data_IF_888247968955
#
_entry.id   IF_888247968955
#
_cell.length_a   1.000
_cell.length_b   1.000
_cell.length_c   1.000
_cell.angle_alpha   90.00
_cell.angle_beta   90.00
_cell.angle_gamma   90.00
#
_symmetry.space_group_name_H-M   'P 1'
#
loop_
_entity.id
_entity.type
_entity.pdbx_description
1 polymer ?
#
# COMPACT_ATOMS: atom_id res chain seq x y z
N UNK A 1 -20.91 -10.60 -9.13
CA UNK A 1 -19.89 -11.64 -8.93
C UNK A 1 -19.04 -11.69 -7.96
N UNK A 2 -18.90 -12.59 -7.13
CA UNK A 2 -18.18 -12.41 -5.88
C UNK A 2 -16.87 -13.02 -6.39
N UNK A 3 -15.71 -12.54 -5.95
CA UNK A 3 -14.68 -13.17 -6.61
C UNK A 3 -14.09 -14.16 -5.52
N UNK A 4 -12.66 -15.04 -5.42
CA UNK A 4 -12.83 -16.36 -4.93
C UNK A 4 -11.52 -15.32 -3.54
N UNK A 5 -11.24 -14.16 -4.00
CA UNK A 5 -10.13 -13.32 -2.79
C UNK A 5 -10.87 -12.20 -1.71
N UNK A 6 -12.70 -12.72 -2.17
CA UNK A 6 -13.28 -12.00 -1.39
C UNK A 6 -14.61 -13.14 -0.60
N UNK A 7 -13.98 -14.37 -0.41
CA UNK A 7 -15.22 -15.27 0.06
C UNK A 7 -14.93 -14.82 1.89
N UNK A 8 -15.96 -15.05 2.17
CA UNK A 8 -16.18 -14.82 3.86
C UNK A 8 -14.77 -14.94 4.40
N UNK A 9 -14.63 -16.04 4.31
CA UNK A 9 -13.92 -16.98 5.11
C UNK A 9 -12.08 -16.54 4.72
N UNK A 10 -11.64 -16.10 3.58
CA UNK A 10 -10.49 -15.40 3.08
C UNK A 10 -10.20 -14.05 3.94
N UNK A 11 -11.44 -13.36 3.75
CA UNK A 11 -11.21 -11.74 4.46
C UNK A 11 -11.36 -11.98 5.77
N UNK A 12 -12.22 -13.02 7.03
CA UNK A 12 -12.34 -13.31 8.63
C UNK A 12 -10.51 -13.76 8.67
N UNK A 13 -10.01 -14.82 7.61
CA UNK A 13 -8.56 -15.30 8.84
C UNK A 13 -7.68 -14.03 7.93
N UNK A 14 -8.14 -12.58 7.52
CA UNK A 14 -6.85 -11.54 7.55
C UNK A 14 -6.77 -10.83 9.00
N UNK A 15 -5.53 -10.59 8.99
CA UNK A 15 -5.29 -10.22 9.97
C UNK A 15 -5.73 -8.83 10.73
N UNK A 16 -6.23 -8.52 11.77
CA UNK A 16 -6.82 -7.55 12.51
C UNK A 16 -5.67 -6.67 13.02
N UNK A 17 -4.47 -7.46 13.43
CA UNK A 17 -2.87 -6.58 14.03
C UNK A 17 -2.62 -5.50 13.45
N UNK A 18 -2.51 -4.57 14.17
CA UNK A 18 -1.93 -3.02 13.26
C UNK A 18 -0.15 -3.48 13.45
N UNK A 19 0.02 -2.81 12.30
CA UNK A 19 1.23 -3.14 11.85
C UNK A 19 2.44 -2.75 12.68
N UNK A 20 2.39 -1.75 13.45
CA UNK A 20 2.54 -1.39 14.70
C UNK A 20 3.92 -0.08 14.10
N UNK A 21 3.98 0.62 14.62
CA UNK A 21 5.23 2.11 14.70
C UNK A 21 6.41 1.49 13.71
N UNK A 22 6.87 0.59 14.24
CA UNK A 22 8.17 -0.01 13.55
C UNK A 22 8.54 -0.34 12.25
N UNK A 23 7.58 -1.42 12.29
CA UNK A 23 7.02 -1.40 10.29
C UNK A 23 6.85 -0.41 9.82
N UNK A 24 6.20 0.12 10.07
CA UNK A 24 6.17 1.37 9.45
C UNK A 24 6.93 2.41 8.95
N UNK A 25 8.07 2.53 10.33
CA UNK A 25 9.30 3.49 10.12
C UNK A 25 9.90 3.04 9.17
N UNK A 26 10.29 1.35 9.09
CA UNK A 26 11.40 0.79 8.31
C UNK A 26 10.80 1.23 6.86
N UNK A 27 9.55 0.77 6.73
CA UNK A 27 8.85 0.97 5.58
C UNK A 27 9.27 2.27 5.13
N UNK A 28 8.83 3.43 5.54
CA UNK A 28 8.52 5.39 5.50
C UNK A 28 10.32 4.94 4.75
N UNK A 29 11.48 4.75 6.02
CA UNK A 29 13.03 4.83 5.54
C UNK A 29 13.16 4.43 4.15
N UNK A 30 12.95 3.37 3.93
CA UNK A 30 13.49 2.24 2.45
C UNK A 30 12.61 3.25 1.12
N UNK A 31 11.57 3.73 1.32
CA UNK A 31 10.88 4.14 0.71
C UNK A 31 11.64 5.34 -0.01
N UNK A 32 12.29 6.17 1.05
CA UNK A 32 13.50 7.72 0.66
C UNK A 32 14.45 6.66 0.35
N UNK A 33 14.69 6.18 0.60
CA UNK A 33 16.30 5.86 0.69
C UNK A 33 16.53 5.28 -0.59
N UNK A 34 15.44 4.29 -1.26
CA UNK A 34 15.52 3.86 -2.55
C UNK A 34 15.13 5.13 -3.60
N UNK A 35 14.18 5.65 -2.95
CA UNK A 35 14.41 7.27 -3.97
C UNK A 35 15.67 8.27 -3.86
N UNK A 36 16.06 8.00 -2.93
CA UNK A 36 16.91 9.18 -2.84
C UNK A 36 18.21 8.09 -4.00
N UNK A 37 18.49 7.01 -4.01
CA UNK A 37 19.08 6.08 -4.32
C UNK A 37 18.68 6.37 -5.69
N UNK A 38 18.31 6.50 -6.53
CA UNK A 38 17.66 7.13 -7.89
C UNK A 38 16.80 6.01 -8.32
N UNK A 39 16.51 4.73 -7.27
CA UNK A 39 15.54 3.70 -7.56
C UNK A 39 14.07 3.86 -8.17
N UNK A 40 13.59 4.28 -8.74
CA UNK A 40 12.11 5.10 -8.37
C UNK A 40 12.03 5.71 -10.30
N UNK A 41 10.80 5.62 -10.26
CA UNK A 41 10.31 5.87 -11.75
C UNK A 41 10.35 7.61 -12.41
N UNK A 42 10.90 7.87 -13.05
CA UNK A 42 11.68 8.96 -13.79
C UNK A 42 12.75 9.67 -12.71
N UNK A 43 13.10 8.72 -11.35
CA UNK A 43 13.87 9.23 -10.72
C UNK A 43 12.67 10.77 -9.26
N UNK A 44 11.49 10.26 -9.69
CA UNK A 44 10.31 11.22 -8.74
C UNK A 44 9.77 10.34 -7.73
N UNK A 45 9.57 9.20 -8.29
CA UNK A 45 8.71 8.54 -7.34
C UNK A 45 9.33 6.96 -7.33
N UNK A 46 9.27 6.41 -5.63
CA UNK A 46 9.29 5.14 -5.80
C UNK A 46 8.10 4.42 -4.99
N UNK A 47 8.26 3.40 -5.28
CA UNK A 47 6.82 2.46 -4.21
C UNK A 47 7.27 1.06 -4.30
N UNK A 48 7.33 0.93 -2.85
CA UNK A 48 7.85 -0.49 -2.78
C UNK A 48 7.51 -1.97 -3.75
N UNK A 49 8.58 -2.67 -4.38
CA UNK A 49 8.07 -4.01 -4.94
C UNK A 49 7.06 -4.56 -4.20
N UNK A 50 6.03 -4.62 -5.29
CA UNK A 50 5.34 -5.68 -4.83
C UNK A 50 4.44 -6.39 -5.93
N UNK A 51 3.39 -7.59 -6.23
CA UNK A 51 3.16 -8.41 -7.11
C UNK A 51 2.68 -7.57 -8.62
N UNK A 52 3.80 -6.86 -9.43
CA UNK A 52 2.81 -6.48 -10.90
C UNK A 52 2.72 -7.51 -11.70
N UNK A 53 1.60 -7.04 -12.17
CA UNK A 53 1.09 -7.81 -12.92
C UNK A 53 0.37 -7.01 -14.16
N UNK A 54 0.35 -7.38 -15.33
CA UNK A 54 -0.10 -7.17 -16.64
C UNK A 54 -1.16 -6.13 -16.38
N UNK A 55 -2.43 -6.60 -15.72
CA UNK A 55 -3.96 -6.05 -15.96
C UNK A 55 -4.30 -5.35 -14.82
N UNK A 56 -3.98 -5.50 -13.62
CA UNK A 56 -3.99 -4.99 -11.90
C UNK A 56 -2.76 -4.99 -11.63
N UNK A 57 -2.19 -4.09 -10.72
CA UNK A 57 -1.32 -3.80 -9.71
C UNK A 57 -1.46 -4.33 -8.33
N UNK A 58 -2.97 -3.44 -7.78
CA UNK A 58 -3.00 -3.34 -6.49
C UNK A 58 -2.74 -2.03 -5.80
N UNK A 59 -2.75 -1.96 -4.68
CA UNK A 59 -2.54 -0.87 -3.96
C UNK A 59 -0.84 -1.00 -3.39
N UNK A 60 -0.31 0.19 -3.44
CA UNK A 60 1.25 0.52 -2.82
C UNK A 60 1.41 1.99 -2.42
N UNK A 61 2.06 1.71 -1.09
CA UNK A 61 2.69 2.77 -0.75
C UNK A 61 3.85 3.12 -1.08
N UNK A 62 3.97 4.39 -1.33
CA UNK A 62 5.16 5.36 -2.05
C UNK A 62 5.57 6.47 -1.34
N UNK A 63 7.06 6.98 -2.02
CA UNK A 63 7.26 8.08 -1.56
C UNK A 63 7.37 8.88 -3.16
N UNK A 64 7.66 10.13 -3.19
CA UNK A 64 8.32 11.16 -4.21
C UNK A 64 8.61 11.94 -3.68
N UNK A 65 9.42 12.82 -4.81
CA UNK A 65 10.67 14.19 -3.77
C UNK A 65 9.82 15.23 -4.05
N UNK A 66 8.45 15.46 -4.50
CA UNK A 66 7.59 16.84 -4.04
C UNK A 66 6.73 16.70 -2.85
N UNK A 67 5.94 15.78 -2.74
CA UNK A 67 4.95 15.33 -1.31
C UNK A 67 5.39 14.39 -0.77
N UNK A 68 6.26 13.93 0.05
CA UNK A 68 6.61 13.38 1.21
C UNK A 68 6.18 11.93 0.50
N UNK A 69 4.73 10.88 1.19
CA UNK A 69 4.93 9.75 1.34
C UNK A 69 3.54 9.65 0.37
N UNK A 70 2.86 8.58 0.47
CA UNK A 70 1.49 8.08 -0.34
C UNK A 70 1.03 6.99 -0.49
N UNK A 71 0.01 6.61 -0.48
CA UNK A 71 -1.10 5.14 -1.07
C UNK A 71 -1.81 5.61 -2.08
N UNK A 72 -1.80 4.47 -3.08
CA UNK A 72 -2.26 4.78 -4.05
C UNK A 72 -2.30 3.11 -4.60
N UNK A 73 -3.16 3.30 -6.31
CA UNK A 73 -3.31 2.34 -6.99
C UNK A 73 -1.92 2.02 -7.90
N UNK A 74 -1.29 1.26 -7.83
CA UNK A 74 -0.16 0.91 -8.65
C UNK A 74 -1.16 1.05 -10.39
N UNK A 75 -0.21 1.81 -11.30
CA UNK A 75 -0.74 1.55 -12.72
C UNK A 75 -0.79 0.68 -13.61
N UNK A 76 -1.40 0.13 -14.61
CA UNK A 76 -1.00 -1.40 -15.14
C UNK A 76 0.55 -1.27 -15.63
N UNK A 77 0.57 -2.13 -16.13
CA UNK A 77 1.76 -2.71 -16.46
C UNK A 77 3.46 -2.50 -14.94
N UNK A 78 2.70 -2.05 -13.69
CA UNK A 78 3.59 -1.49 -12.55
C UNK A 78 4.13 0.06 -13.23
N UNK A 79 3.26 0.62 -13.61
CA UNK A 79 3.52 2.36 -13.77
C UNK A 79 3.37 2.91 -12.13
N UNK A 80 4.11 3.83 -11.82
CA UNK A 80 3.55 4.44 -10.54
C UNK A 80 2.38 4.98 -10.62
N UNK A 81 1.51 5.30 -9.10
CA UNK A 81 0.13 5.71 -8.36
C UNK A 81 0.47 7.15 -9.28
N UNK A 82 -1.23 7.68 -10.11
CA UNK A 82 -1.28 8.82 -10.63
C UNK A 82 -1.26 9.16 -9.05
N UNK A 83 -0.51 10.40 -9.10
CA UNK A 83 -0.40 11.51 -8.19
C UNK A 83 -1.49 12.57 -8.18
N UNK A 84 -2.22 12.89 -6.70
CA UNK A 84 -1.79 12.70 -5.77
C UNK A 84 -2.29 11.44 -4.76
N UNK A 85 -2.30 10.35 -5.66
CA UNK A 85 -2.62 9.21 -5.36
C UNK A 85 -4.06 9.16 -4.69
N UNK A 86 -4.24 7.74 -3.50
CA UNK A 86 -5.42 7.97 -3.11
C UNK A 86 -5.30 8.76 -1.37
N UNK A 87 -4.18 8.52 -0.79
CA UNK A 87 -3.98 9.29 0.13
C UNK A 87 -2.61 9.80 0.24
N UNK A 88 -1.75 10.90 0.61
CA UNK A 88 -0.48 11.94 0.74
C UNK A 88 -0.57 12.68 1.90
N UNK A 89 0.85 12.09 2.41
CA UNK A 89 1.19 13.14 3.46
C UNK A 89 2.45 13.85 3.04
N UNK A 90 2.51 14.90 3.88
CA UNK A 90 4.04 15.62 3.54
C UNK A 90 5.01 15.48 4.66
N UNK A 91 4.61 14.83 5.88
CA UNK A 91 5.64 14.67 6.98
C UNK A 91 5.65 13.10 7.20
N UNK A 92 6.83 12.17 7.27
CA UNK A 92 7.37 10.72 7.38
C UNK A 92 6.49 10.73 8.78
N UNK A 93 6.01 11.23 9.63
CA UNK A 93 5.17 11.10 10.96
C UNK A 93 4.55 10.92 10.59
N UNK A 94 3.28 11.78 9.67
CA UNK A 94 1.74 10.98 9.78
C UNK A 94 1.48 9.94 9.08
N UNK A 95 2.34 9.59 7.90
CA UNK A 95 2.39 8.14 7.15
C UNK A 95 2.50 7.47 8.41
N UNK A 96 3.63 7.59 8.48
CA UNK A 96 3.74 6.05 10.10
C UNK A 96 2.70 5.81 10.61
N UNK A 97 2.16 6.85 11.79
CA UNK A 97 1.27 6.98 12.23
C UNK A 97 0.11 6.35 11.54
N UNK A 98 -0.16 6.70 10.53
CA UNK A 98 -1.11 6.10 9.26
C UNK A 98 -0.99 4.74 9.20
N UNK A 99 -0.07 4.28 8.96
CA UNK A 99 0.65 3.12 8.17
C UNK A 99 0.87 1.82 9.52
N UNK A 100 1.18 2.40 10.37
CA UNK A 100 0.66 1.55 12.16
C UNK A 100 -0.72 1.36 12.61
N UNK A 101 -1.40 2.01 12.14
CA UNK A 101 -3.00 1.70 12.45
C UNK A 101 -3.14 0.67 12.01
N UNK A 102 -2.64 0.63 10.11
CA UNK A 102 -3.30 -0.42 9.37
C UNK A 102 -2.94 -1.95 9.81
N UNK A 103 -3.98 -2.85 9.35
CA UNK A 103 -3.83 -4.05 9.15
C UNK A 103 -4.00 -5.20 7.77
N UNK A 104 -3.10 -6.02 7.57
CA UNK A 104 -3.97 -6.81 6.74
C UNK A 104 -5.16 -6.59 6.04
N UNK A 105 -6.33 -6.74 7.18
CA UNK A 105 -7.86 -6.63 7.15
C UNK A 105 -8.28 -5.00 6.64
N UNK A 106 -7.47 -4.32 7.39
CA UNK A 106 -7.88 -2.76 6.73
C UNK A 106 -7.43 -2.62 5.28
N UNK A 107 -6.16 -2.78 5.58
CA UNK A 107 -5.60 -2.89 3.37
C UNK A 107 -6.54 -3.65 2.43
N UNK A 108 -7.16 -4.26 3.12
CA UNK A 108 -7.88 -5.12 2.06
C UNK A 108 -9.02 -4.16 1.77
N UNK A 109 -9.33 -3.39 2.64
CA UNK A 109 -10.66 -2.33 2.09
C UNK A 109 -10.02 -0.86 2.06
N UNK A 110 -8.85 -1.57 1.47
CA UNK A 110 -8.08 -0.01 0.74
C UNK A 110 -7.66 1.14 2.13
N UNK A 111 -6.99 0.57 3.10
CA UNK A 111 -6.65 1.18 4.48
C UNK A 111 -8.37 2.67 4.66
N UNK A 112 -9.32 1.76 4.76
CA UNK A 112 -10.50 2.04 5.56
C UNK A 112 -10.52 1.48 6.91
N UNK A 113 -10.64 1.84 7.83
CA UNK A 113 -10.65 1.34 9.45
C UNK A 113 -12.58 1.10 9.53
N UNK A 114 -13.26 2.03 9.27
CA UNK A 114 -14.59 2.00 9.68
C UNK A 114 -15.32 1.36 8.60
N UNK A 115 -16.17 0.32 8.34
CA UNK A 115 -17.03 -0.04 7.47
C UNK A 115 -17.78 0.13 6.81
N UNK A 116 -18.15 1.12 7.32
CA UNK A 116 -18.91 3.03 6.27
C UNK A 116 -18.48 3.34 5.40
N UNK A 117 -17.16 3.32 5.69
CA UNK A 117 -16.62 4.04 4.45
C UNK A 117 -15.81 3.30 3.56
N UNK A 118 -16.30 1.73 3.62
CA UNK A 118 -16.04 0.78 2.62
C UNK A 118 -16.42 0.47 1.47
N UNK A 119 -15.73 0.59 -0.06
CA UNK A 119 -16.27 0.90 -1.40
C UNK A 119 -17.62 -0.06 -1.38
N UNK A 120 -18.68 0.45 -1.71
CA UNK A 120 -19.80 -0.14 -2.29
C UNK A 120 -19.71 -0.91 -3.30
N UNK A 121 -19.24 0.13 -4.89
CA UNK A 121 -19.57 -0.17 -6.23
C UNK A 121 -18.38 -0.99 -6.80
N UNK A 122 -16.60 -0.21 -6.04
CA UNK A 122 -15.88 -1.30 -6.85
C UNK A 122 -15.68 -2.14 -5.51
N UNK A 123 -16.18 -3.00 -5.98
CA UNK A 123 -16.14 -4.59 -4.98
C UNK A 123 -14.83 -5.08 -5.35
N UNK A 124 -14.08 -5.16 -6.66
CA UNK A 124 -13.33 -5.69 -7.19
C UNK A 124 -12.02 -5.02 -7.01
N UNK A 125 -11.48 -4.26 -6.12
CA UNK A 125 -10.52 -3.72 -5.74
C UNK A 125 -10.32 -4.45 -3.99
N UNK A 126 -11.65 -4.76 -3.16
CA UNK A 126 -11.55 -5.35 -2.05
C UNK A 126 -10.78 -6.76 -2.01
N UNK A 127 -9.87 -6.89 -0.88
CA UNK A 127 -8.97 -7.71 -1.19
C UNK A 127 -7.92 -8.37 -1.77
N UNK A 128 -8.04 -7.72 -3.17
CA UNK A 128 -7.37 -8.14 -4.01
C UNK A 128 -5.94 -7.33 -4.49
N UNK A 129 -4.70 -8.40 -4.26
CA UNK A 129 -3.27 -7.74 -4.88
C UNK A 129 -2.87 -6.89 -3.40
N UNK A 130 -3.50 -6.92 -2.59
CA UNK A 130 -3.98 -6.07 -0.96
C UNK A 130 -2.42 -6.53 -0.25
N UNK A 131 -1.61 -5.55 0.45
CA UNK A 131 -0.77 -4.90 1.07
C UNK A 131 -1.32 -5.72 2.21
N UNK A 132 0.01 -6.43 2.54
CA UNK A 132 0.00 -7.26 3.92
C UNK A 132 1.24 -7.20 4.68
N UNK A 133 1.21 -7.78 5.77
CA UNK A 133 2.40 -7.71 6.79
C UNK A 133 3.36 -8.24 6.35
N UNK A 134 3.36 -9.41 5.36
CA UNK A 134 4.73 -9.79 4.96
C UNK A 134 4.63 -9.82 3.48
N UNK A 135 3.84 -9.09 2.61
CA UNK A 135 4.31 -8.20 1.69
C UNK A 135 5.40 -7.18 2.05
N UNK A 136 5.13 -6.39 2.95
CA UNK A 136 6.11 -5.29 3.79
C UNK A 136 7.38 -5.31 4.30
N UNK A 137 7.28 -6.47 4.78
CA UNK A 137 8.18 -6.90 5.51
C UNK A 137 9.25 -7.53 4.49
N UNK A 138 8.89 -8.85 3.47
CA UNK A 138 9.62 -9.30 2.60
C UNK A 138 10.43 -8.27 1.32
N UNK A 139 9.53 -6.88 1.23
CA UNK A 139 9.82 -5.42 0.55
C UNK A 139 11.37 -4.67 1.00
N UNK A 140 11.19 -5.27 2.97
CA UNK A 140 12.48 -4.87 3.51
C UNK A 140 13.63 -5.51 3.26
N UNK A 141 13.46 -7.00 3.58
CA UNK A 141 14.47 -7.67 3.03
C UNK A 141 15.31 -7.45 1.65
N UNK A 142 14.60 -6.85 0.61
CA UNK A 142 15.01 -7.16 -1.00
C UNK A 142 15.88 -6.10 -0.89
N UNK A 143 17.68 -6.38 -1.52
CA UNK A 143 18.30 -5.15 -1.54
C UNK A 143 18.55 -4.50 -2.79
#
# INVERSE_FOLDING_TARGET
MVFAWQEPDVLAALSKEGFGRELAEQVACKLKQQLEAGKGYDKELYHLPQIIHRDYCGYCVFATKSKGWGYGEIGCDGYPPELPGLRQWDTKEEFVEWLAEQSDYTMAFMGMCDPKDWPQEDMFAVNNQTITRSKLTDSLDEE
#
